data_IF_953914185740
#
_entry.id   IF_953914185740
#
_cell.length_a   1.000
_cell.length_b   1.000
_cell.length_c   1.000
_cell.angle_alpha   90.00
_cell.angle_beta   90.00
_cell.angle_gamma   90.00
#
_symmetry.space_group_name_H-M   'P 1'
#
loop_
_entity.id
_entity.type
_entity.pdbx_description
1 polymer ?
#
# COMPACT_ATOMS: atom_id res chain seq x y z
N UNK A 1 -18.56 -23.23 3.42
CA UNK A 1 -18.76 -21.77 3.13
C UNK A 1 -17.44 -21.23 4.01
N UNK A 2 -16.64 -20.52 3.55
CA UNK A 2 -15.69 -19.95 4.61
C UNK A 2 -15.75 -18.18 4.51
N UNK A 3 -16.29 -17.61 4.93
CA UNK A 3 -16.18 -15.94 4.96
C UNK A 3 -15.59 -15.46 5.32
N UNK A 4 -14.04 -15.44 5.10
CA UNK A 4 -12.99 -14.53 5.84
C UNK A 4 -13.38 -13.12 5.39
N UNK A 5 -13.87 -12.66 6.00
CA UNK A 5 -13.86 -10.99 6.28
C UNK A 5 -11.95 -10.52 7.25
N UNK A 6 -11.54 -10.08 6.12
CA UNK A 6 -9.93 -9.41 6.72
C UNK A 6 -10.07 -8.06 5.98
N UNK A 7 -10.72 -7.40 6.97
CA UNK A 7 -10.84 -5.82 7.15
C UNK A 7 -9.30 -5.70 7.51
N UNK A 8 -8.77 -4.99 7.13
CA UNK A 8 -7.12 -4.75 7.56
C UNK A 8 -6.84 -3.33 7.29
N UNK A 9 -6.93 -2.80 8.59
CA UNK A 9 -6.99 -1.10 8.24
C UNK A 9 -5.73 -0.61 8.99
N UNK A 10 -4.88 0.29 7.82
CA UNK A 10 -3.67 0.48 8.52
C UNK A 10 -3.84 2.33 9.01
N UNK A 11 -4.20 2.67 9.98
CA UNK A 11 -4.12 4.03 10.46
C UNK A 11 -2.59 4.56 11.05
N UNK A 12 -2.57 5.43 10.02
CA UNK A 12 -0.36 6.31 10.31
C UNK A 12 -1.24 7.72 10.59
N UNK A 13 -1.07 8.43 11.58
CA UNK A 13 -1.29 9.85 11.41
C UNK A 13 0.17 10.18 12.09
N UNK A 14 1.07 10.56 11.18
CA UNK A 14 2.20 11.44 11.29
C UNK A 14 1.90 12.78 11.80
N UNK A 15 2.46 13.35 12.61
CA UNK A 15 2.49 14.90 12.61
C UNK A 15 3.68 15.83 12.96
N UNK A 16 3.94 16.78 11.79
CA UNK A 16 4.68 17.57 11.75
C UNK A 16 4.63 19.29 11.88
N UNK A 17 5.37 19.64 12.57
CA UNK A 17 5.39 21.36 12.45
C UNK A 17 6.58 21.56 11.65
N UNK A 18 6.05 22.36 10.38
CA UNK A 18 6.86 23.68 9.23
C UNK A 18 6.49 24.88 9.53
N UNK A 19 7.54 25.48 8.81
CA UNK A 19 7.54 26.94 8.92
C UNK A 19 7.66 27.18 7.21
N UNK A 20 6.55 28.16 6.95
CA UNK A 20 5.76 28.98 5.81
C UNK A 20 7.19 28.85 4.77
N UNK A 21 7.12 28.32 3.77
CA UNK A 21 8.31 28.41 2.35
C UNK A 21 9.37 27.30 2.74
N UNK A 22 9.22 26.65 4.00
CA UNK A 22 10.51 25.58 4.29
C UNK A 22 9.77 24.07 3.60
N UNK A 23 10.35 23.51 2.86
CA UNK A 23 10.34 21.81 3.24
C UNK A 23 10.69 21.11 4.48
N UNK A 24 9.58 20.58 4.96
CA UNK A 24 9.59 19.70 6.14
C UNK A 24 9.65 18.16 5.63
N UNK A 25 10.56 16.99 6.52
CA UNK A 25 10.43 16.01 6.35
C UNK A 25 10.18 14.61 7.91
N UNK A 26 9.72 14.24 7.54
CA UNK A 26 9.43 13.26 8.94
C UNK A 26 9.86 11.72 8.11
N UNK A 27 10.59 10.61 9.00
CA UNK A 27 10.80 9.81 8.49
C UNK A 27 10.86 8.40 9.46
N UNK A 28 10.39 7.55 9.67
CA UNK A 28 10.18 6.55 10.58
C UNK A 28 10.69 4.86 9.99
N UNK A 29 11.53 4.07 10.10
CA UNK A 29 11.18 2.76 9.45
C UNK A 29 12.15 2.00 10.14
N UNK A 30 12.03 1.09 9.71
CA UNK A 30 12.75 -0.57 9.78
C UNK A 30 13.22 -1.18 8.65
N UNK A 31 14.70 -1.53 8.64
CA UNK A 31 15.43 -2.17 7.79
C UNK A 31 15.29 -4.04 7.75
N UNK A 32 14.85 -4.46 7.08
CA UNK A 32 15.04 -6.19 6.59
C UNK A 32 15.55 -6.25 5.85
N UNK A 33 16.67 -7.46 6.38
CA UNK A 33 17.04 -8.43 5.45
C UNK A 33 16.18 -9.16 4.55
N UNK A 34 17.09 -9.29 2.94
CA UNK A 34 16.67 -9.94 2.20
C UNK A 34 17.41 -10.83 1.27
N UNK A 35 16.91 -11.70 1.27
CA UNK A 35 17.90 -13.08 0.45
C UNK A 35 18.28 -12.68 -0.81
N UNK A 36 19.68 -11.99 -0.95
CA UNK A 36 19.88 -11.94 -2.35
C UNK A 36 20.52 -13.02 -3.47
N UNK A 37 21.28 -12.75 -4.49
CA UNK A 37 21.83 -13.75 -5.16
C UNK A 37 22.30 -14.79 -4.79
N UNK A 38 22.70 -15.82 -5.23
CA UNK A 38 23.58 -17.15 -5.02
C UNK A 38 24.10 -16.93 -5.81
N UNK A 39 25.44 -16.66 -5.65
CA UNK A 39 26.95 -17.05 -6.04
C UNK A 39 27.82 -18.44 -5.98
N UNK A 40 28.17 -19.01 -6.76
CA UNK A 40 28.74 -20.32 -7.11
C UNK A 40 30.22 -20.16 -6.85
N UNK A 41 31.10 -20.62 -6.05
CA UNK A 41 32.53 -20.39 -5.83
C UNK A 41 33.00 -21.97 -5.80
N UNK A 42 33.69 -22.68 -6.72
CA UNK A 42 33.65 -23.92 -6.43
C UNK A 42 32.33 -24.97 -6.54
N UNK A 43 32.52 -25.51 -4.61
CA UNK A 43 31.68 -26.39 -5.04
C UNK A 43 30.82 -25.85 -3.62
N UNK A 44 30.47 -24.37 -3.59
CA UNK A 44 30.40 -23.59 -2.22
C UNK A 44 29.66 -22.66 -2.69
N UNK A 45 27.84 -22.65 -2.64
CA UNK A 45 27.38 -21.57 -2.46
C UNK A 45 27.13 -20.62 -1.69
N UNK A 46 27.65 -19.13 -1.89
CA UNK A 46 27.56 -17.95 -1.08
C UNK A 46 26.45 -17.37 -0.82
N UNK A 47 25.29 -17.55 -0.56
CA UNK A 47 24.20 -16.59 -0.30
C UNK A 47 24.42 -14.86 0.30
N UNK A 48 24.16 -14.36 -1.15
CA UNK A 48 24.58 -12.29 -0.47
C UNK A 48 23.03 -12.41 0.33
N UNK A 49 23.21 -11.05 1.68
CA UNK A 49 22.16 -10.30 1.93
C UNK A 49 22.14 -9.07 1.88
N UNK A 50 20.59 -8.53 1.35
CA UNK A 50 20.35 -7.08 0.75
C UNK A 50 19.53 -6.62 2.01
N UNK A 51 19.87 -5.47 2.76
CA UNK A 51 19.10 -4.70 3.92
C UNK A 51 17.77 -3.89 2.44
N UNK A 52 16.39 -4.30 2.84
CA UNK A 52 15.10 -3.54 2.32
C UNK A 52 14.90 -2.63 3.40
N UNK A 53 14.33 -1.05 3.39
CA UNK A 53 13.79 -0.18 4.34
C UNK A 53 12.46 -0.23 3.39
N UNK A 54 11.83 -0.11 4.94
CA UNK A 54 10.06 -0.49 5.16
C UNK A 54 9.65 1.37 6.09
N UNK A 55 8.88 1.51 6.04
CA UNK A 55 8.35 2.50 7.06
C UNK A 55 7.16 3.91 6.70
N UNK A 56 7.06 4.61 7.13
CA UNK A 56 6.43 6.21 6.91
C UNK A 56 7.43 7.37 6.68
N UNK A 57 7.53 7.70 5.16
CA UNK A 57 8.00 8.91 5.19
C UNK A 57 6.91 9.75 4.89
N UNK A 58 7.11 10.98 4.91
CA UNK A 58 6.00 12.51 5.12
C UNK A 58 6.63 13.58 5.15
N UNK A 59 6.41 14.08 3.59
CA UNK A 59 6.91 15.47 3.35
C UNK A 59 6.26 15.94 3.09
N UNK A 60 6.20 17.02 3.52
CA UNK A 60 5.83 18.81 3.51
C UNK A 60 6.36 19.96 2.96
N UNK A 61 5.78 20.69 1.95
CA UNK A 61 5.96 22.18 1.80
C UNK A 61 4.58 23.07 2.25
N UNK A 62 4.28 24.07 3.01
CA UNK A 62 3.36 24.62 3.21
C UNK A 62 3.91 25.84 2.81
N UNK A 63 2.66 26.98 2.30
CA UNK A 63 3.16 28.31 1.58
C UNK A 63 1.69 28.68 2.06
N UNK A 64 2.32 29.64 3.33
CA UNK A 64 0.76 30.39 4.17
C UNK A 64 0.60 31.93 3.13
N UNK A 65 -0.54 31.85 2.56
CA UNK A 65 -1.30 33.14 1.85
C UNK A 65 -1.98 34.03 2.50
N UNK A 66 -2.60 35.18 2.17
CA UNK A 66 -3.68 35.73 2.98
C UNK A 66 -5.12 35.23 3.61
N UNK A 67 -5.19 34.19 2.98
CA UNK A 67 -6.67 33.37 3.21
C UNK A 67 -6.05 32.05 2.86
N UNK A 68 -5.01 31.53 2.48
CA UNK A 68 -4.99 29.64 2.86
C UNK A 68 -3.90 29.64 2.57
N UNK A 69 -3.66 28.25 3.02
CA UNK A 69 -2.15 26.83 3.17
C UNK A 69 -2.20 27.04 1.63
N UNK A 70 -1.39 26.86 1.21
CA UNK A 70 -1.01 25.96 -0.05
C UNK A 70 -0.10 25.12 0.34
N UNK A 71 -0.22 23.65 0.24
CA UNK A 71 0.45 22.54 0.95
C UNK A 71 0.74 21.47 -0.40
N UNK A 72 1.78 21.05 -0.48
CA UNK A 72 2.83 20.18 -1.37
C UNK A 72 3.06 19.11 -0.53
N UNK A 73 2.15 17.93 -0.48
CA UNK A 73 2.35 17.04 0.51
C UNK A 73 2.61 15.93 -0.27
N UNK A 74 3.51 14.98 0.39
CA UNK A 74 4.19 13.40 -0.34
C UNK A 74 4.47 12.90 0.81
N UNK A 75 3.59 11.80 0.60
CA UNK A 75 3.52 10.50 2.15
C UNK A 75 3.62 9.08 1.25
N UNK A 76 4.84 8.43 2.06
CA UNK A 76 4.84 6.94 1.41
C UNK A 76 4.88 6.32 2.88
N UNK A 77 4.27 5.13 2.41
CA UNK A 77 3.75 4.37 3.81
C UNK A 77 4.50 2.90 3.27
N UNK A 78 5.22 2.61 3.58
CA UNK A 78 6.07 0.90 3.29
C UNK A 78 5.77 -0.16 4.13
N UNK A 79 5.34 -1.36 4.26
CA UNK A 79 5.22 -2.07 5.22
C UNK A 79 5.96 -3.89 4.29
N UNK A 80 6.57 -4.54 5.24
CA UNK A 80 6.62 -5.70 4.70
C UNK A 80 5.55 -7.03 5.68
N UNK A 81 4.92 -7.43 4.14
CA UNK A 81 3.92 -8.66 4.26
C UNK A 81 5.01 -9.69 4.09
N UNK A 82 4.26 -11.29 4.52
CA UNK A 82 4.73 -12.75 4.39
C UNK A 82 4.00 -12.38 2.62
N UNK A 83 5.22 -13.31 2.06
CA UNK A 83 4.80 -13.58 1.00
C UNK A 83 3.94 -15.01 0.30
N UNK A 84 2.81 -14.43 -0.05
CA UNK A 84 1.75 -15.47 -0.55
C UNK A 84 1.91 -16.34 -1.66
N UNK A 85 2.56 -15.38 -2.59
CA UNK A 85 2.59 -15.44 -4.03
C UNK A 85 4.48 -15.49 -4.31
N UNK A 86 5.83 -16.20 -4.50
CA UNK A 86 6.53 -15.91 -4.76
C UNK A 86 7.72 -16.91 -4.41
N UNK A 87 8.93 -16.45 -4.15
CA UNK A 87 9.96 -17.25 -3.62
C UNK A 87 9.74 -17.10 -2.22
N UNK A 88 9.96 -18.41 -1.88
CA UNK A 88 9.67 -18.86 -0.29
C UNK A 88 10.92 -18.03 0.60
N UNK A 89 10.61 -17.56 1.55
CA UNK A 89 11.76 -16.88 2.24
C UNK A 89 12.27 -15.53 1.86
N UNK A 90 11.39 -14.86 1.29
CA UNK A 90 11.74 -13.28 0.99
C UNK A 90 10.05 -12.44 1.20
N UNK A 91 10.31 -11.86 2.49
CA UNK A 91 8.78 -10.88 2.31
C UNK A 91 8.62 -10.00 1.22
N UNK A 92 7.40 -9.75 0.86
CA UNK A 92 7.10 -8.83 -0.38
C UNK A 92 6.69 -7.39 0.32
N UNK A 93 6.94 -6.32 -0.46
CA UNK A 93 7.30 -4.80 0.38
C UNK A 93 6.26 -4.69 -0.48
N UNK A 94 4.91 -4.09 0.53
CA UNK A 94 3.52 -3.44 0.29
C UNK A 94 4.35 -1.90 0.44
N UNK A 95 4.14 -1.12 -0.95
CA UNK A 95 4.08 0.40 -0.96
C UNK A 95 2.70 1.33 -0.99
N UNK A 96 2.52 2.17 -0.63
CA UNK A 96 1.56 2.91 -1.11
C UNK A 96 2.01 4.91 -0.91
N UNK A 97 2.03 5.35 -1.75
CA UNK A 97 2.44 6.47 -2.14
C UNK A 97 1.55 7.53 -2.89
N UNK A 98 1.50 8.79 -1.83
CA UNK A 98 0.61 9.57 -2.34
C UNK A 98 1.45 11.15 -2.89
N UNK A 99 0.64 12.02 -3.72
CA UNK A 99 1.53 13.12 -4.13
C UNK A 99 0.34 14.15 -4.27
N UNK A 100 -0.25 15.09 -3.51
CA UNK A 100 -0.87 15.98 -4.20
C UNK A 100 -0.58 17.22 -3.22
N UNK A 101 -0.79 18.49 -4.35
CA UNK A 101 -1.14 19.91 -4.15
C UNK A 101 -2.52 20.07 -4.04
N UNK A 102 -2.95 20.99 -2.58
CA UNK A 102 -4.24 21.18 -2.03
C UNK A 102 -3.88 22.60 -1.41
N UNK A 103 -4.74 23.78 -1.21
CA UNK A 103 -5.15 25.17 -0.38
C UNK A 103 -6.27 24.90 0.10
N UNK A 104 -5.79 24.93 1.74
CA UNK A 104 -7.28 24.86 2.76
C UNK A 104 -6.93 26.48 3.57
N UNK A 105 -7.97 26.41 4.12
CA UNK A 105 -8.16 27.20 5.37
C UNK A 105 -7.79 27.09 6.68
N UNK A 106 -7.17 28.15 7.50
CA UNK A 106 -6.94 27.76 8.73
C UNK A 106 -8.11 26.83 9.33
N UNK A 107 -7.69 26.05 9.95
CA UNK A 107 -8.51 24.70 10.69
C UNK A 107 -9.56 23.80 9.95
N UNK A 108 -9.25 24.08 8.75
CA UNK A 108 -10.02 23.12 7.36
C UNK A 108 -9.19 21.43 7.72
N UNK A 109 -10.31 20.92 7.47
CA UNK A 109 -9.65 19.06 7.33
C UNK A 109 -10.14 18.59 5.89
N UNK A 110 -8.82 18.48 5.98
CA UNK A 110 -9.16 17.51 4.26
C UNK A 110 -8.87 16.23 4.09
N UNK A 111 -9.31 15.53 3.24
CA UNK A 111 -9.38 13.84 2.62
C UNK A 111 -8.66 14.18 1.70
N UNK A 112 -7.43 13.72 1.41
CA UNK A 112 -6.40 14.01 0.16
C UNK A 112 -6.71 12.60 -1.18
N UNK A 113 -6.96 11.26 -0.14
CA UNK A 113 -7.23 10.54 -0.73
C UNK A 113 -7.75 8.76 -0.28
N UNK A 114 -8.49 8.32 -1.07
CA UNK A 114 -8.98 6.73 -0.78
C UNK A 114 -9.28 5.78 -1.79
N UNK A 115 -8.41 4.62 -1.68
CA UNK A 115 -8.19 3.20 -2.08
C UNK A 115 -10.12 2.92 -1.92
N UNK A 116 -10.85 2.63 -2.95
CA UNK A 116 -12.12 1.90 -2.54
C UNK A 116 -11.72 0.40 -3.52
N UNK A 117 -11.76 -0.87 -3.15
CA UNK A 117 -11.23 -1.70 -3.22
C UNK A 117 -12.34 -2.94 -3.69
N UNK A 118 -13.47 -2.55 -4.27
CA UNK A 118 -14.79 -3.87 -4.63
C UNK A 118 -14.13 -4.90 -5.24
N UNK A 119 -14.24 -6.18 -4.25
CA UNK A 119 -13.64 -7.52 -4.61
C UNK A 119 -14.71 -8.03 -4.83
N UNK A 120 -15.80 -7.87 -5.93
CA UNK A 120 -17.32 -9.37 -6.07
C UNK A 120 -16.50 -10.43 -6.05
N UNK A 121 -16.06 -11.46 -5.69
CA UNK A 121 -15.87 -12.95 -5.97
C UNK A 121 -17.08 -13.19 -5.90
N UNK A 122 -17.88 -13.80 -7.16
CA UNK A 122 -19.11 -14.45 -7.48
C UNK A 122 -18.53 -15.51 -8.07
N UNK A 123 -18.04 -16.43 -7.25
CA UNK A 123 -17.59 -17.80 -7.64
C UNK A 123 -19.49 -18.54 -7.67
N UNK A 124 -19.87 -18.69 -9.02
CA UNK A 124 -20.89 -19.33 -9.21
C UNK A 124 -20.48 -20.37 -9.33
N UNK A 125 -20.44 -21.26 -8.41
CA UNK A 125 -20.35 -22.81 -8.69
C UNK A 125 -21.69 -23.73 -9.23
N UNK A 126 -21.78 -23.59 -10.67
CA UNK A 126 -22.87 -24.22 -11.12
C UNK A 126 -22.53 -25.48 -11.16
N UNK A 127 -23.33 -26.32 -10.45
CA UNK A 127 -23.12 -27.67 -10.81
C UNK A 127 -23.17 -28.64 -12.05
N UNK A 128 -21.54 -28.56 -12.78
CA UNK A 128 -21.59 -29.27 -13.89
C UNK A 128 -21.55 -30.49 -14.11
N UNK A 129 -22.16 -30.91 -13.42
CA UNK A 129 -22.53 -32.45 -13.95
C UNK A 129 -23.94 -33.20 -14.24
N UNK A 130 -24.81 -32.41 -14.55
CA UNK A 130 -25.98 -32.24 -15.72
C UNK A 130 -26.11 -31.93 -16.84
N UNK A 131 -26.13 -32.51 -17.96
CA UNK A 131 -26.40 -31.59 -19.30
C UNK A 131 -27.42 -31.76 -19.94
N UNK A 132 -28.29 -31.91 -18.99
CA UNK A 132 -30.01 -31.43 -19.52
C UNK A 132 -30.55 -30.55 -18.99
N UNK A 133 -29.93 -29.38 -17.39
CA UNK A 133 -30.85 -28.50 -17.28
C UNK A 133 -29.93 -26.86 -17.80
N UNK A 134 -29.26 -27.17 -19.13
CA UNK A 134 -29.00 -25.98 -19.66
C UNK A 134 -30.26 -25.34 -20.98
N UNK A 135 -30.91 -25.60 -20.58
CA UNK A 135 -32.30 -25.52 -22.35
C UNK A 135 -33.78 -25.17 -21.25
N UNK A 136 -33.29 -23.72 -20.74
CA UNK A 136 -34.71 -23.29 -20.63
C UNK A 136 -34.78 -21.53 -21.19
N UNK A 137 -34.41 -21.10 -22.13
CA UNK A 137 -34.70 -19.49 -22.24
C UNK A 137 -35.91 -19.95 -22.72
N UNK A 138 -36.88 -19.54 -21.95
CA UNK A 138 -38.60 -18.35 -22.57
C UNK A 138 -39.36 -18.18 -21.33
N UNK A 139 -39.32 -16.51 -21.17
CA UNK A 139 -40.78 -15.95 -21.40
C UNK A 139 -42.28 -16.44 -20.96
N UNK A 140 -42.75 -16.06 -19.82
CA UNK A 140 -43.81 -15.11 -20.17
C UNK A 140 -43.36 -14.36 -18.68
#
# INVERSE_FOLDING_TARGET
MFNTDSRFSVVSSPALRARSGTFASFAVGSDVPVLGQVSYRGDSSVQSVEYRSSGVIFNVYPEVRQHAIDLTISQELSNFAKTETGVNNSPTLIKRNIQTSVSVGDGDIIMIGGLADNKDNTQSTGLSFFPWARLCPLIM
#
